data_IF_844599396598
#
_entry.id   IF_844599396598
#
_cell.length_a   1.000
_cell.length_b   1.000
_cell.length_c   1.000
_cell.angle_alpha   90.00
_cell.angle_beta   90.00
_cell.angle_gamma   90.00
#
_symmetry.space_group_name_H-M   'P 1'
#
loop_
_entity.id
_entity.type
_entity.pdbx_description
1 polymer ?
#
# COMPACT_ATOMS: atom_id res chain seq x y z
N UNK A 1 -58.03 14.51 34.49
CA UNK A 1 -58.44 14.51 33.24
C UNK A 1 -56.56 14.38 32.84
N UNK A 2 -56.68 13.28 31.60
CA UNK A 2 -55.47 13.18 30.95
C UNK A 2 -56.02 13.63 29.58
N UNK A 3 -55.27 14.61 29.09
CA UNK A 3 -55.85 15.71 27.51
C UNK A 3 -55.15 14.48 26.43
N UNK A 4 -56.26 13.32 25.84
CA UNK A 4 -55.23 12.81 24.97
C UNK A 4 -55.01 13.36 23.95
N UNK A 5 -53.72 13.63 23.31
CA UNK A 5 -53.18 14.18 22.19
C UNK A 5 -53.20 12.96 20.93
N UNK A 6 -54.23 13.92 19.86
CA UNK A 6 -54.30 12.94 18.68
C UNK A 6 -53.48 13.78 17.55
N UNK A 7 -52.44 13.21 17.14
CA UNK A 7 -51.78 13.75 16.21
C UNK A 7 -52.16 13.79 15.33
N UNK A 8 -52.43 15.40 14.42
CA UNK A 8 -53.19 15.38 13.25
C UNK A 8 -52.20 14.79 12.00
N UNK A 9 -52.52 14.21 10.97
CA UNK A 9 -52.09 13.86 9.57
C UNK A 9 -50.97 14.84 9.11
N UNK A 10 -51.68 16.01 9.06
CA UNK A 10 -50.21 17.21 9.13
C UNK A 10 -49.29 16.89 9.88
N UNK A 11 -49.14 16.46 10.84
CA UNK A 11 -47.89 16.78 12.02
C UNK A 11 -47.39 15.56 11.68
N UNK A 12 -48.13 14.55 11.20
CA UNK A 12 -47.15 13.36 11.26
C UNK A 12 -46.36 13.35 10.09
N UNK A 13 -47.05 14.36 8.57
CA UNK A 13 -46.14 14.71 7.66
C UNK A 13 -44.92 15.61 8.00
N UNK A 14 -45.10 16.77 8.98
CA UNK A 14 -44.12 17.33 9.18
C UNK A 14 -42.79 16.20 9.85
N UNK A 15 -43.03 15.84 10.65
CA UNK A 15 -42.73 14.76 11.26
C UNK A 15 -41.81 13.78 10.09
N UNK A 16 -42.48 13.23 9.76
CA UNK A 16 -41.34 12.38 8.38
C UNK A 16 -40.97 13.28 7.68
N UNK A 17 -41.18 13.96 7.05
CA UNK A 17 -40.53 15.06 6.15
C UNK A 17 -38.91 15.72 6.90
N UNK A 18 -39.14 15.81 8.19
CA UNK A 18 -38.13 16.17 9.15
C UNK A 18 -37.25 14.86 9.16
N UNK A 19 -37.53 13.08 9.39
CA UNK A 19 -36.57 12.36 9.12
C UNK A 19 -36.37 11.96 7.84
N UNK A 20 -36.91 12.64 6.47
CA UNK A 20 -36.30 12.85 5.67
C UNK A 20 -35.42 13.44 5.03
N UNK A 21 -35.19 14.45 5.50
CA UNK A 21 -34.50 15.49 5.25
C UNK A 21 -33.18 15.22 6.36
N UNK A 22 -33.27 14.70 7.31
CA UNK A 22 -32.13 14.18 8.42
C UNK A 22 -31.10 12.84 7.64
N UNK A 23 -32.10 12.18 7.18
CA UNK A 23 -31.54 10.88 6.59
C UNK A 23 -30.64 11.24 5.51
N UNK A 24 -31.47 12.03 4.72
CA UNK A 24 -30.77 12.56 3.78
C UNK A 24 -29.04 12.99 3.81
N UNK A 25 -29.63 14.46 4.99
CA UNK A 25 -28.11 15.01 4.83
C UNK A 25 -27.10 14.16 5.94
N UNK A 26 -27.84 12.83 6.68
CA UNK A 26 -26.45 12.12 6.88
C UNK A 26 -25.57 11.27 5.77
N UNK A 27 -26.58 10.70 5.23
CA UNK A 27 -26.25 9.78 4.04
C UNK A 27 -25.36 10.76 3.00
N UNK A 28 -26.09 12.03 2.78
CA UNK A 28 -24.66 12.67 2.02
C UNK A 28 -23.34 12.23 2.36
N UNK A 29 -23.10 13.07 3.80
CA UNK A 29 -22.33 13.33 4.73
C UNK A 29 -21.39 12.02 4.79
N UNK A 30 -22.12 10.54 5.00
CA UNK A 30 -21.45 9.44 5.02
C UNK A 30 -20.77 9.04 3.40
N UNK A 31 -21.34 9.26 2.35
CA UNK A 31 -20.74 9.17 1.12
C UNK A 31 -19.75 9.45 1.07
N UNK A 32 -19.29 10.63 1.25
CA UNK A 32 -17.93 11.25 1.06
C UNK A 32 -17.16 11.26 2.24
N UNK A 33 -17.41 10.71 3.05
CA UNK A 33 -16.59 9.81 4.28
C UNK A 33 -15.83 8.66 3.48
N UNK A 34 -17.03 7.90 3.27
CA UNK A 34 -16.68 6.65 2.58
C UNK A 34 -15.66 6.37 1.63
N UNK A 35 -15.75 7.71 0.75
CA UNK A 35 -15.04 8.01 -0.75
C UNK A 35 -13.86 7.91 -0.01
N UNK A 36 -13.75 8.92 1.03
CA UNK A 36 -12.11 9.77 1.24
C UNK A 36 -11.59 8.39 1.62
N UNK A 37 -12.25 7.71 3.05
CA UNK A 37 -11.57 6.33 3.77
C UNK A 37 -11.00 5.25 2.54
N UNK A 38 -12.01 5.13 1.68
CA UNK A 38 -12.25 4.58 0.53
C UNK A 38 -10.87 4.61 -0.21
N UNK A 39 -10.04 5.79 -0.82
CA UNK A 39 -9.33 6.36 -1.43
C UNK A 39 -8.15 6.31 -0.29
N UNK A 40 -7.94 6.86 0.93
CA UNK A 40 -6.83 6.87 1.77
C UNK A 40 -6.49 5.12 1.40
N UNK A 41 -7.09 4.30 1.69
CA UNK A 41 -7.06 2.73 2.16
C UNK A 41 -6.78 2.38 0.86
N UNK A 42 -7.30 2.42 -0.11
CA UNK A 42 -6.42 2.24 -1.48
C UNK A 42 -5.05 2.65 -2.26
N UNK A 43 -4.56 3.88 -1.22
CA UNK A 43 -3.59 4.35 -1.49
C UNK A 43 -2.31 3.74 -0.49
N UNK A 44 -3.00 3.51 0.68
CA UNK A 44 -1.81 2.70 1.58
C UNK A 44 -1.69 1.32 1.47
N UNK A 45 -2.31 0.70 0.35
CA UNK A 45 -2.85 -0.49 -0.20
C UNK A 45 -1.83 -0.98 -1.16
N UNK A 46 -1.60 0.14 -1.93
CA UNK A 46 -0.67 0.42 -2.82
C UNK A 46 1.09 0.99 -2.32
N UNK A 47 1.18 1.25 -1.61
CA UNK A 47 2.28 1.81 -0.61
C UNK A 47 2.68 0.19 -0.13
N UNK A 48 1.69 -0.50 0.69
CA UNK A 48 2.28 -2.11 1.07
C UNK A 48 2.53 -2.61 -0.33
N UNK A 49 2.11 -2.76 -1.03
CA UNK A 49 2.45 -3.74 -2.24
C UNK A 49 3.84 -3.10 -2.93
N UNK A 50 3.79 -1.98 -3.17
CA UNK A 50 5.07 -1.67 -3.68
C UNK A 50 6.35 -1.83 -2.51
N UNK A 51 6.20 -1.87 -1.68
CA UNK A 51 7.23 -1.90 -0.47
C UNK A 51 7.89 -4.27 -0.33
N UNK A 52 6.60 -4.02 -0.33
CA UNK A 52 6.64 -5.90 -0.97
C UNK A 52 7.26 -6.27 -2.27
N UNK A 53 6.52 -5.23 -3.21
CA UNK A 53 7.59 -5.84 -4.46
C UNK A 53 9.00 -5.74 -4.41
N UNK A 54 9.34 -4.25 -3.98
CA UNK A 54 10.84 -3.76 -3.50
C UNK A 54 11.99 -4.94 -2.14
N UNK A 55 10.73 -5.16 -1.37
CA UNK A 55 11.44 -6.27 -0.40
C UNK A 55 11.66 -7.89 -1.33
N UNK A 56 10.63 -8.66 -2.26
CA UNK A 56 11.10 -9.26 -3.15
C UNK A 56 12.28 -8.85 -4.49
N UNK A 57 12.75 -8.19 -4.66
CA UNK A 57 13.37 -7.66 -5.99
C UNK A 57 14.93 -7.25 -4.59
N UNK A 58 14.74 -6.84 -3.83
CA UNK A 58 16.12 -6.94 -2.56
C UNK A 58 16.45 -8.61 -2.05
N UNK A 59 15.35 -9.38 -1.96
CA UNK A 59 15.85 -10.33 -1.35
C UNK A 59 16.54 -11.30 -2.59
N UNK A 60 16.37 -11.83 -3.98
CA UNK A 60 16.45 -11.73 -4.90
C UNK A 60 17.76 -11.38 -5.31
N UNK A 61 18.00 -10.13 -4.91
CA UNK A 61 19.78 -9.36 -5.05
C UNK A 61 20.65 -9.84 -4.40
N UNK A 62 19.80 -10.03 -2.93
CA UNK A 62 20.64 -10.88 -2.01
C UNK A 62 21.30 -12.27 -2.20
N UNK A 63 20.57 -12.79 -2.58
CA UNK A 63 20.56 -14.40 -3.12
C UNK A 63 21.25 -14.37 -3.94
N UNK A 64 21.19 -13.56 -5.25
CA UNK A 64 22.51 -13.69 -6.34
C UNK A 64 23.23 -13.24 -5.43
N UNK A 65 23.82 -12.05 -4.82
CA UNK A 65 25.20 -11.47 -4.25
C UNK A 65 25.75 -12.65 -3.23
N UNK A 66 24.72 -13.87 -2.79
CA UNK A 66 25.11 -14.91 -1.55
C UNK A 66 26.09 -16.05 -2.57
N UNK A 67 25.64 -15.98 -4.13
CA UNK A 67 26.15 -17.16 -4.84
C UNK A 67 27.68 -17.22 -4.75
N UNK A 68 28.13 -18.45 -5.29
CA UNK A 68 29.67 -18.65 -6.04
C UNK A 68 30.03 -17.65 -5.99
N UNK A 69 29.48 -17.70 -7.38
CA UNK A 69 30.03 -17.26 -8.47
C UNK A 69 29.76 -15.75 -8.41
N UNK A 70 29.16 -14.78 -8.13
CA UNK A 70 28.72 -13.17 -7.61
C UNK A 70 29.99 -13.24 -6.85
N UNK A 71 30.38 -13.87 -5.71
CA UNK A 71 31.59 -13.42 -4.83
C UNK A 71 32.86 -13.85 -5.42
N UNK A 72 33.17 -14.99 -6.35
CA UNK A 72 33.94 -15.31 -7.34
C UNK A 72 34.57 -14.14 -7.95
N UNK A 73 33.67 -13.99 -9.33
CA UNK A 73 33.27 -12.86 -9.51
C UNK A 73 33.92 -11.27 -9.16
N UNK A 74 33.74 -10.79 -7.93
CA UNK A 74 33.46 -9.87 -6.74
C UNK A 74 35.06 -10.09 -6.36
N UNK A 75 35.60 -11.11 -5.97
CA UNK A 75 36.97 -11.50 -5.66
C UNK A 75 37.78 -11.41 -6.68
N UNK A 76 37.66 -11.53 -8.15
CA UNK A 76 38.17 -11.69 -9.40
C UNK A 76 38.49 -10.06 -9.27
N UNK A 77 37.76 -9.17 -9.57
CA UNK A 77 37.69 -7.45 -9.52
C UNK A 77 37.92 -6.85 -8.58
N UNK A 78 37.86 -7.18 -7.25
CA UNK A 78 38.34 -6.67 -6.18
C UNK A 78 39.64 -6.86 -5.57
N UNK A 79 39.96 -8.18 -5.45
CA UNK A 79 40.87 -8.55 -5.33
C UNK A 79 42.07 -9.14 -5.94
N UNK A 80 41.80 -9.32 -7.21
CA UNK A 80 42.61 -9.78 -8.26
C UNK A 80 42.61 -11.36 -8.30
N UNK A 81 41.54 -11.68 -7.09
CA UNK A 81 42.35 -13.62 -6.73
C UNK A 81 41.71 -14.61 -8.11
N UNK A 82 42.36 -15.48 -8.37
CA UNK A 82 42.25 -16.41 -9.34
C UNK A 82 42.27 -17.48 -8.74
N UNK A 83 41.35 -18.85 -9.35
CA UNK A 83 41.62 -20.22 -8.97
C UNK A 83 42.90 -21.15 -8.51
N UNK A 84 43.38 -21.76 -8.11
CA UNK A 84 44.41 -22.41 -8.00
C UNK A 84 44.50 -23.22 -8.86
N UNK A 85 45.44 -22.64 -9.90
CA UNK A 85 46.19 -23.49 -11.00
C UNK A 85 45.58 -22.30 -12.09
N UNK A 86 45.31 -20.61 -12.14
CA UNK A 86 44.51 -19.79 -13.21
C UNK A 86 46.45 -19.30 -12.82
N UNK A 87 46.59 -18.64 -13.92
CA UNK A 87 47.77 -17.47 -13.69
C UNK A 87 46.92 -16.32 -14.97
N UNK A 88 47.33 -15.40 -13.45
CA UNK A 88 46.45 -13.38 -13.97
C UNK A 88 47.25 -12.93 -15.39
N UNK A 89 46.59 -13.17 -15.86
CA UNK A 89 47.78 -12.18 -17.40
C UNK A 89 47.44 -10.32 -17.44
N UNK A 90 48.53 -9.93 -16.83
CA UNK A 90 48.50 -8.34 -16.51
C UNK A 90 49.27 -7.83 -18.33
N UNK A 91 47.95 -7.58 -19.09
CA UNK A 91 48.87 -6.81 -20.25
C UNK A 91 49.53 -5.31 -19.80
N UNK A 92 50.60 -5.11 -20.14
CA UNK A 92 51.32 -3.54 -19.38
C UNK A 92 51.63 -3.24 -20.94
N UNK A 93 50.82 -1.77 -21.18
CA UNK A 93 51.12 -0.50 -22.02
C UNK A 93 52.06 -0.58 -22.31
N UNK A 94 53.09 -0.68 -23.33
CA UNK A 94 54.45 0.07 -23.38
C UNK A 94 54.30 1.60 -23.69
#
# INVERSE_FOLDING_TARGET
>A
MKRKWRPNKRFFLLVFAALFVYVGITGLLQLQEYNAIKAETAEKQQQIDEAKLTIEGLKNTIEYANTPEYIEALAREKLGWVKKGETRYVLDED
#
